data_IF_128337853466
#
_entry.id   IF_128337853466
#
_cell.length_a   1.000
_cell.length_b   1.000
_cell.length_c   1.000
_cell.angle_alpha   90.00
_cell.angle_beta   90.00
_cell.angle_gamma   90.00
#
_symmetry.space_group_name_H-M   'P 1'
#
loop_
_entity.id
_entity.type
_entity.pdbx_description
1 polymer ?
#
# COMPACT_ATOMS: atom_id res chain seq x y z
N UNK A 1 -6.12 17.98 6.43
CA UNK A 1 -4.84 19.07 6.37
C UNK A 1 -4.13 18.44 5.45
N UNK A 2 -3.82 19.30 3.81
CA UNK A 2 -3.13 18.93 2.57
C UNK A 2 -1.43 18.38 2.40
N UNK A 3 -1.30 17.48 1.72
CA UNK A 3 0.04 16.95 1.37
C UNK A 3 1.25 18.31 1.00
N UNK A 4 0.16 19.70 0.72
CA UNK A 4 1.11 20.86 0.65
C UNK A 4 2.07 21.25 1.57
N UNK A 5 1.76 21.31 2.59
CA UNK A 5 2.39 21.59 3.65
C UNK A 5 3.01 20.54 4.87
N UNK A 6 3.35 19.71 4.68
CA UNK A 6 4.00 18.39 4.80
C UNK A 6 5.63 19.21 4.94
N UNK A 7 6.38 19.33 6.09
CA UNK A 7 7.69 19.33 6.74
C UNK A 7 8.41 17.99 6.34
N UNK A 8 9.57 18.83 5.54
CA UNK A 8 10.47 18.32 4.63
C UNK A 8 12.15 18.24 5.20
N UNK A 9 12.50 18.81 6.05
CA UNK A 9 13.46 19.08 7.17
C UNK A 9 14.09 17.67 7.69
N UNK A 10 15.48 17.90 8.24
CA UNK A 10 16.55 17.09 8.52
C UNK A 10 17.01 17.53 10.11
N UNK A 11 16.38 16.67 11.22
CA UNK A 11 16.14 17.22 12.63
C UNK A 11 17.22 16.60 12.95
N UNK A 12 17.57 17.03 14.61
CA UNK A 12 18.35 15.94 15.53
C UNK A 12 17.46 15.30 15.90
N UNK A 13 17.85 14.59 17.20
CA UNK A 13 17.20 14.25 18.48
C UNK A 13 16.37 15.02 18.81
N UNK A 14 14.71 15.12 19.17
CA UNK A 14 13.57 15.32 19.98
C UNK A 14 13.34 16.91 18.89
N UNK A 15 13.61 16.59 17.58
CA UNK A 15 13.04 17.75 16.23
C UNK A 15 13.70 19.43 16.43
N UNK A 16 15.26 18.77 17.01
CA UNK A 16 16.02 19.66 17.35
C UNK A 16 17.29 20.20 15.74
N UNK A 17 17.14 21.34 15.72
CA UNK A 17 18.45 21.96 14.73
C UNK A 17 19.64 21.41 14.64
N UNK A 18 19.39 20.16 13.36
CA UNK A 18 21.01 19.56 13.20
C UNK A 18 22.45 20.71 13.57
N UNK A 19 23.11 20.68 13.94
CA UNK A 19 24.52 21.03 14.21
C UNK A 19 25.41 20.84 12.97
N UNK A 20 26.06 22.28 12.45
CA UNK A 20 26.73 22.15 11.08
C UNK A 20 27.70 20.75 11.60
N UNK A 21 27.53 20.18 10.79
CA UNK A 21 28.71 18.96 9.84
C UNK A 21 28.37 17.97 11.23
N UNK A 22 26.97 17.47 11.70
CA UNK A 22 26.17 16.80 12.03
C UNK A 22 25.29 15.78 10.87
N UNK A 23 25.21 14.39 10.93
CA UNK A 23 24.24 13.83 10.18
C UNK A 23 22.77 13.75 11.15
N UNK A 24 22.54 14.00 10.72
CA UNK A 24 20.62 13.26 11.42
C UNK A 24 20.69 11.57 11.41
N UNK A 25 20.20 10.88 12.54
CA UNK A 25 19.61 9.65 12.23
C UNK A 25 19.01 9.56 11.05
N UNK A 26 18.47 8.29 10.76
CA UNK A 26 17.64 8.17 9.92
C UNK A 26 16.48 8.14 10.26
N UNK A 27 15.47 7.86 11.61
CA UNK A 27 14.43 8.34 12.08
C UNK A 27 13.80 10.08 12.08
N UNK A 28 14.93 10.82 12.03
CA UNK A 28 14.81 12.45 12.34
C UNK A 28 15.25 12.75 10.53
N UNK A 29 15.46 12.11 9.48
CA UNK A 29 15.93 12.75 8.13
C UNK A 29 14.48 12.29 7.28
N UNK A 30 13.96 13.42 6.80
CA UNK A 30 12.78 13.33 5.70
C UNK A 30 13.40 12.67 4.32
N UNK A 31 12.37 11.45 3.83
CA UNK A 31 12.31 10.75 3.11
C UNK A 31 11.12 10.86 2.46
N UNK A 32 11.73 10.93 0.87
CA UNK A 32 10.74 10.87 -0.22
C UNK A 32 10.12 9.40 -0.32
N UNK A 33 8.81 9.40 -1.22
CA UNK A 33 8.29 8.80 -0.97
C UNK A 33 8.62 7.57 -1.93
N UNK A 34 10.03 7.60 -2.99
CA UNK A 34 10.22 6.58 -3.56
C UNK A 34 11.83 5.87 -2.70
N UNK A 35 12.21 6.77 -2.09
CA UNK A 35 12.89 6.30 -0.91
C UNK A 35 12.58 5.25 -0.10
N UNK A 36 11.55 5.69 0.44
CA UNK A 36 10.32 4.68 1.20
C UNK A 36 9.65 3.64 0.41
N UNK A 37 10.52 3.88 -0.62
CA UNK A 37 9.17 2.76 -1.45
C UNK A 37 7.79 2.93 -1.02
N UNK A 38 7.43 4.21 -0.65
CA UNK A 38 5.35 4.41 -0.17
C UNK A 38 4.87 5.04 -0.82
N UNK A 39 3.84 4.14 -1.13
CA UNK A 39 2.58 4.66 -2.13
C UNK A 39 1.71 5.58 -1.00
N UNK A 40 1.05 6.78 -2.07
CA UNK A 40 -0.19 7.22 -1.70
C UNK A 40 -1.36 7.10 -0.65
N UNK A 41 -1.54 7.55 0.37
CA UNK A 41 -2.30 6.37 1.07
C UNK A 41 -3.67 7.79 1.61
N UNK A 42 -4.82 7.76 1.45
CA UNK A 42 -5.58 8.27 1.15
C UNK A 42 -6.32 7.89 3.14
N UNK A 43 -6.28 8.41 4.01
CA UNK A 43 -6.77 8.50 5.45
C UNK A 43 -8.10 8.80 5.21
N UNK A 44 -8.87 9.15 6.65
CA UNK A 44 -9.87 9.96 6.91
C UNK A 44 -10.13 11.14 7.39
N UNK A 45 -8.54 11.79 6.93
CA UNK A 45 -8.26 13.22 7.87
C UNK A 45 -7.62 14.14 6.74
N UNK A 46 -6.87 13.27 5.64
CA UNK A 46 -6.76 13.80 4.88
C UNK A 46 -5.74 12.86 3.49
N UNK A 47 -4.81 13.21 2.61
CA UNK A 47 -4.10 12.24 1.80
C UNK A 47 -2.63 12.24 1.66
N UNK A 48 -2.18 11.21 2.23
CA UNK A 48 -0.58 11.28 2.49
C UNK A 48 -0.11 10.71 1.36
N UNK A 49 1.26 11.61 0.91
CA UNK A 49 2.11 11.46 -0.40
C UNK A 49 2.85 10.17 -0.47
N UNK A 50 3.47 9.72 0.94
CA UNK A 50 4.46 8.08 1.07
C UNK A 50 5.49 8.57 1.39
N UNK A 51 5.67 9.59 1.19
CA UNK A 51 7.30 10.20 2.15
C UNK A 51 7.27 10.67 3.55
N UNK A 52 7.98 10.12 4.00
CA UNK A 52 8.09 10.89 5.70
C UNK A 52 9.11 10.62 6.81
N UNK A 53 9.09 10.54 7.46
CA UNK A 53 10.17 9.82 8.41
C UNK A 53 10.07 8.62 9.33
N UNK A 54 10.94 7.32 8.61
CA UNK A 54 10.95 6.40 8.74
C UNK A 54 11.33 5.83 9.71
N UNK A 55 11.53 5.15 10.61
CA UNK A 55 12.67 4.03 11.51
C UNK A 55 12.12 2.47 11.83
N UNK A 56 13.15 1.61 11.70
CA UNK A 56 13.23 0.21 11.86
C UNK A 56 13.66 -0.15 13.08
N UNK A 57 12.31 -0.95 13.20
CA UNK A 57 11.94 -1.56 14.77
C UNK A 57 13.19 -3.16 14.89
N UNK A 58 13.51 -3.06 13.52
CA UNK A 58 14.66 -4.12 14.21
C UNK A 58 13.75 -6.01 14.02
N UNK A 59 14.63 -6.91 13.77
CA UNK A 59 13.73 -8.67 13.61
C UNK A 59 13.59 -8.71 15.32
N UNK A 60 13.81 -8.55 16.02
CA UNK A 60 14.12 -9.22 17.50
C UNK A 60 12.94 -8.37 18.21
N UNK A 61 12.39 -9.35 19.66
CA UNK A 61 11.68 -8.55 19.99
C UNK A 61 12.48 -7.27 20.70
N UNK A 62 13.52 -7.76 21.53
CA UNK A 62 14.47 -7.20 22.24
C UNK A 62 14.62 -5.76 21.46
N UNK A 63 15.15 -6.05 20.13
CA UNK A 63 15.34 -4.96 19.55
C UNK A 63 14.68 -3.97 19.08
N UNK A 64 13.18 -4.55 19.00
CA UNK A 64 11.90 -3.59 18.47
C UNK A 64 11.58 -2.97 19.76
N UNK A 65 11.89 -3.25 20.69
CA UNK A 65 11.53 -2.86 22.18
C UNK A 65 12.42 -1.65 22.71
N UNK A 66 14.18 -1.97 22.05
CA UNK A 66 14.85 -1.08 22.11
C UNK A 66 14.54 0.05 21.59
N UNK A 67 14.28 -0.20 19.72
CA UNK A 67 13.68 0.83 19.26
C UNK A 67 12.68 1.93 19.59
N UNK A 68 11.50 1.13 19.93
CA UNK A 68 10.17 1.84 20.43
C UNK A 68 10.42 2.83 21.45
N UNK A 69 11.50 1.92 22.81
CA UNK A 69 11.71 3.58 24.04
C UNK A 69 12.92 4.50 23.32
N UNK A 70 14.00 4.03 22.73
CA UNK A 70 14.90 5.36 21.94
C UNK A 70 13.68 5.99 21.16
N UNK A 71 12.82 5.92 20.11
CA UNK A 71 11.89 6.99 19.66
C UNK A 71 10.82 7.71 20.79
N UNK A 72 10.55 7.01 21.76
CA UNK A 72 9.56 7.29 22.70
C UNK A 72 10.93 8.61 23.56
N UNK A 73 11.71 8.30 23.94
CA UNK A 73 12.77 9.21 24.92
C UNK A 73 13.18 9.97 24.28
N UNK A 74 12.82 10.20 22.81
CA UNK A 74 13.25 11.33 21.97
C UNK A 74 11.87 11.85 21.21
N UNK A 75 10.96 11.79 21.78
CA UNK A 75 9.19 12.49 21.67
C UNK A 75 9.30 12.40 20.25
N UNK A 76 9.61 11.39 19.73
CA UNK A 76 9.40 10.89 18.07
C UNK A 76 7.94 11.21 17.33
N UNK A 77 6.97 10.89 18.10
CA UNK A 77 5.49 11.58 18.13
C UNK A 77 5.28 12.57 18.78
N UNK A 78 5.07 13.67 18.43
CA UNK A 78 4.72 15.17 18.95
C UNK A 78 3.38 15.52 18.68
N UNK A 79 3.13 17.00 18.62
CA UNK A 79 1.73 17.51 18.90
C UNK A 79 1.66 17.95 16.97
N UNK A 80 2.60 17.63 16.57
CA UNK A 80 2.70 18.10 15.09
C UNK A 80 2.71 17.00 14.53
N UNK A 81 2.82 15.87 14.50
CA UNK A 81 2.63 14.52 13.73
C UNK A 81 1.10 14.16 13.69
N UNK A 82 0.64 14.17 12.54
CA UNK A 82 -0.24 13.81 11.74
C UNK A 82 -1.16 12.71 11.21
N UNK A 83 -0.15 11.61 10.84
CA UNK A 83 -0.39 10.28 11.13
C UNK A 83 0.86 9.71 11.21
N UNK A 84 0.46 8.52 11.96
CA UNK A 84 1.73 7.02 12.08
C UNK A 84 1.66 5.73 11.03
N UNK A 85 2.11 5.22 10.76
CA UNK A 85 2.39 4.15 9.71
C UNK A 85 3.06 3.10 10.26
N UNK A 86 2.43 1.92 10.62
CA UNK A 86 2.92 0.79 10.92
C UNK A 86 3.27 -0.58 9.74
N UNK A 87 3.74 -0.38 9.40
CA UNK A 87 4.02 -1.83 8.29
C UNK A 87 4.71 -2.73 8.75
N UNK A 88 4.41 -4.42 8.60
CA UNK A 88 5.19 -5.37 9.07
C UNK A 88 4.34 -6.50 8.10
N UNK A 89 5.59 -7.87 8.17
CA UNK A 89 4.63 -8.64 7.44
C UNK A 89 5.04 -9.68 8.14
N UNK A 90 4.10 -10.74 8.49
CA UNK A 90 4.81 -12.40 9.15
C UNK A 90 4.28 -13.30 8.51
N UNK A 91 5.23 -14.38 8.39
CA UNK A 91 4.92 -15.53 7.76
C UNK A 91 4.13 -16.83 8.51
N UNK A 92 3.64 -17.05 7.81
CA UNK A 92 3.18 -18.76 8.86
C UNK A 92 2.98 -19.53 8.25
N UNK A 93 3.86 -20.87 8.49
CA UNK A 93 4.19 -21.54 8.10
C UNK A 93 3.66 -22.73 7.81
N UNK A 94 2.70 -23.32 9.05
CA UNK A 94 1.94 -24.13 8.81
C UNK A 94 1.14 -23.67 7.54
N UNK A 95 0.27 -22.49 7.12
CA UNK A 95 -0.18 -22.01 6.38
C UNK A 95 0.28 -22.03 4.59
N UNK A 96 1.76 -21.83 4.85
CA UNK A 96 2.56 -20.93 3.84
C UNK A 96 1.73 -19.88 3.07
N UNK A 97 1.49 -18.81 4.22
CA UNK A 97 0.57 -17.80 4.10
C UNK A 97 1.45 -16.46 4.60
N UNK A 98 1.77 -15.80 3.46
CA UNK A 98 2.25 -14.69 3.77
C UNK A 98 1.30 -13.51 4.82
N UNK A 99 0.76 -12.40 5.48
CA UNK A 99 0.34 -11.55 6.49
C UNK A 99 1.11 -10.19 5.93
N UNK A 100 1.20 -8.91 5.26
CA UNK A 100 1.12 -7.62 5.27
C UNK A 100 0.20 -7.00 6.19
N UNK A 101 0.72 -6.47 7.45
CA UNK A 101 -0.57 -5.81 8.09
C UNK A 101 -0.11 -3.97 8.04
N UNK A 102 -0.87 -2.73 7.45
CA UNK A 102 -0.85 -1.87 7.61
C UNK A 102 -2.11 -1.38 8.45
N UNK A 103 -1.21 -0.04 9.15
CA UNK A 103 -2.17 0.13 10.47
C UNK A 103 -1.63 1.57 10.49
N UNK A 104 -2.46 2.29 10.36
CA UNK A 104 -2.70 3.96 10.29
C UNK A 104 -3.31 4.29 11.53
N UNK A 105 -2.20 5.16 11.96
CA UNK A 105 -2.52 6.44 13.11
C UNK A 105 -3.02 7.56 12.92
N UNK A 106 -4.20 7.85 12.55
CA UNK A 106 -4.18 9.57 12.43
C UNK A 106 -4.70 10.33 13.18
N UNK A 107 -3.88 11.34 13.63
CA UNK A 107 -4.03 12.61 14.89
C UNK A 107 -5.20 13.39 14.43
N UNK A 108 -6.27 13.80 14.66
CA UNK A 108 -7.37 14.61 14.56
C UNK A 108 -6.41 16.44 14.87
N UNK A 109 -7.09 17.44 14.16
CA UNK A 109 -6.59 18.50 14.81
C UNK A 109 -6.97 19.00 16.59
N UNK A 110 -8.33 17.89 16.80
CA UNK A 110 -8.73 17.92 18.04
C UNK A 110 -7.99 17.16 19.10
N UNK A 111 -6.78 16.61 18.91
CA UNK A 111 -6.50 15.56 19.71
C UNK A 111 -6.90 14.05 19.10
N UNK A 112 -8.12 13.95 19.08
CA UNK A 112 -8.40 12.42 19.07
C UNK A 112 -7.20 11.58 17.79
N UNK A 113 -7.27 10.46 18.17
CA UNK A 113 -6.51 9.36 17.88
C UNK A 113 -7.65 8.25 16.86
N UNK A 114 -7.41 8.32 15.28
CA UNK A 114 -8.18 7.14 14.50
C UNK A 114 -7.33 6.17 13.56
N UNK A 115 -7.71 4.92 14.68
CA UNK A 115 -6.88 4.08 13.67
C UNK A 115 -7.50 3.74 12.31
N UNK A 116 -6.64 3.20 12.03
CA UNK A 116 -7.45 1.80 10.72
C UNK A 116 -6.27 1.10 10.02
N UNK A 117 -7.01 0.03 10.04
CA UNK A 117 -6.07 -1.79 10.25
C UNK A 117 -6.45 -2.17 8.26
N UNK A 118 -5.84 -2.55 7.96
CA UNK A 118 -5.27 -3.42 6.78
C UNK A 118 -4.60 -4.52 7.08
N UNK A 119 -5.59 -5.59 6.49
CA UNK A 119 -4.16 -6.87 6.67
C UNK A 119 -4.47 -7.48 5.45
N UNK A 120 -3.28 -8.23 4.35
CA UNK A 120 -3.69 -8.42 3.24
C UNK A 120 -2.77 -9.80 3.40
N UNK A 121 -3.38 -11.41 3.32
CA UNK A 121 -3.08 -12.51 2.91
C UNK A 121 -2.68 -12.41 1.62
N UNK A 122 -1.22 -13.02 1.76
CA UNK A 122 -1.13 -13.43 0.06
C UNK A 122 -0.05 -14.44 0.33
N UNK A 123 0.25 -15.55 -0.91
CA UNK A 123 0.93 -16.43 -1.18
C UNK A 123 1.82 -16.59 -1.85
N UNK A 124 3.08 -17.16 -1.69
CA UNK A 124 4.15 -16.37 -2.80
C UNK A 124 4.51 -17.85 -3.33
N UNK A 125 4.63 -18.50 -2.36
CA UNK A 125 4.53 -19.85 -3.59
C UNK A 125 2.69 -20.46 -3.80
N UNK A 126 2.50 -20.21 -5.03
CA UNK A 126 1.05 -20.81 -4.79
C UNK A 126 0.86 -22.11 -5.66
N UNK A 127 1.82 -22.90 -5.80
CA UNK A 127 2.18 -24.02 -6.76
C UNK A 127 2.82 -24.85 -5.98
N UNK A 128 2.39 -25.13 -4.47
CA UNK A 128 3.37 -25.89 -3.66
C UNK A 128 2.19 -27.14 -2.78
N UNK A 129 2.62 -28.44 -2.70
CA UNK A 129 1.90 -29.53 -2.32
C UNK A 129 1.38 -29.95 -3.58
N UNK A 130 0.15 -31.46 -2.90
CA UNK A 130 -0.57 -32.37 -3.75
C UNK A 130 -1.32 -31.85 -5.04
N UNK A 131 -1.83 -30.79 -4.00
CA UNK A 131 -3.21 -29.68 -5.24
C UNK A 131 -2.67 -28.52 -6.54
N UNK A 132 -1.01 -28.61 -6.17
CA UNK A 132 -0.32 -27.83 -7.19
C UNK A 132 -0.78 -27.97 -8.79
N UNK A 133 -1.00 -28.93 -9.15
CA UNK A 133 -1.02 -29.70 -10.55
C UNK A 133 -2.65 -29.28 -10.71
N UNK A 134 -3.82 -29.67 -9.63
CA UNK A 134 -4.81 -29.34 -10.43
C UNK A 134 -5.24 -27.81 -10.33
N UNK A 135 -4.88 -26.78 -9.29
CA UNK A 135 -4.88 -25.34 -9.39
C UNK A 135 -4.54 -24.96 -10.77
N UNK A 136 -2.70 -25.35 -11.32
CA UNK A 136 -2.75 -25.04 -12.19
C UNK A 136 -3.69 -25.48 -13.56
N UNK A 137 -4.00 -26.63 -13.37
CA UNK A 137 -4.98 -26.87 -14.42
C UNK A 137 -6.16 -26.29 -14.56
N UNK A 138 -7.05 -25.95 -13.47
CA UNK A 138 -7.41 -24.95 -13.24
C UNK A 138 -7.62 -23.39 -13.72
N UNK A 139 -6.60 -23.33 -13.54
CA UNK A 139 -6.04 -21.81 -13.82
C UNK A 139 -6.08 -21.49 -15.49
N UNK A 140 -5.68 -22.56 -15.97
CA UNK A 140 -5.26 -22.59 -17.33
C UNK A 140 -6.53 -22.85 -18.36
N UNK A 141 -7.54 -23.98 -17.11
CA UNK A 141 -9.01 -23.95 -17.92
C UNK A 141 -9.54 -22.73 -17.87
N UNK A 142 -9.51 -21.94 -16.63
CA UNK A 142 -10.38 -20.47 -16.42
C UNK A 142 -9.88 -19.54 -17.48
N UNK A 143 -8.58 -19.77 -17.64
CA UNK A 143 -8.06 -18.77 -19.01
C UNK A 143 -8.86 -19.05 -20.23
N UNK A 144 -8.52 -20.28 -20.80
CA UNK A 144 -8.76 -20.46 -21.92
C UNK A 144 -10.59 -20.48 -22.55
N UNK A 145 -10.97 -20.19 -21.24
CA UNK A 145 -12.95 -20.75 -20.62
C UNK A 145 -12.71 -18.34 -21.35
N UNK A 146 -11.60 -17.67 -20.33
CA UNK A 146 -12.43 -16.30 -20.60
C UNK A 146 -12.25 -16.25 -22.00
N UNK A 147 -11.09 -16.72 -22.97
CA UNK A 147 -10.32 -16.12 -24.10
C UNK A 147 -11.65 -16.39 -24.85
N UNK A 148 -12.37 -17.51 -24.82
CA UNK A 148 -13.39 -18.34 -25.97
C UNK A 148 -14.31 -17.23 -25.78
N UNK A 149 -14.79 -17.27 -24.20
CA UNK A 149 -15.98 -16.10 -24.07
C UNK A 149 -15.85 -14.76 -24.79
N UNK A 150 -14.84 -14.33 -24.36
CA UNK A 150 -14.10 -12.94 -25.29
C UNK A 150 -14.07 -13.06 -26.39
N UNK A 151 -13.83 -13.40 -27.29
CA UNK A 151 -14.12 -13.74 -28.83
C UNK A 151 -15.55 -14.26 -29.20
N UNK A 152 -16.21 -14.52 -28.28
CA UNK A 152 -16.84 -15.15 -28.78
C UNK A 152 -18.32 -13.75 -28.88
N UNK A 153 -18.00 -12.85 -27.42
CA UNK A 153 -18.71 -12.03 -27.59
C UNK A 153 -18.02 -10.69 -28.35
N UNK A 154 -16.86 -10.95 -28.48
CA UNK A 154 -16.17 -9.19 -29.70
C UNK A 154 -17.32 -9.93 -31.28
N UNK A 155 -17.23 -11.21 -31.84
CA UNK A 155 -17.51 -11.77 -32.52
C UNK A 155 -19.71 -11.25 -33.02
N UNK A 156 -20.01 -11.74 -31.43
CA UNK A 156 -21.46 -11.20 -31.32
C UNK A 156 -21.86 -9.19 -31.83
N UNK A 157 -20.78 -9.03 -30.78
CA UNK A 157 -20.90 -7.26 -31.15
C UNK A 157 -20.52 -6.79 -32.46
N UNK A 158 -19.86 -7.35 -32.75
CA UNK A 158 -19.53 -6.76 -34.27
C UNK A 158 -20.28 -7.24 -35.35
N UNK A 159 -21.61 -8.45 -35.06
CA UNK A 159 -22.27 -8.93 -35.89
C UNK A 159 -23.47 -7.66 -35.80
N UNK A 160 -23.75 -7.51 -34.28
CA UNK A 160 -24.94 -6.90 -33.72
C UNK A 160 -24.74 -5.43 -34.55
N UNK A 161 -23.40 -4.83 -34.33
CA UNK A 161 -22.80 -2.95 -35.13
C UNK A 161 -23.32 -3.42 -36.19
N UNK A 162 -23.04 -4.58 -37.34
CA UNK A 162 -23.22 -4.71 -38.35
C UNK A 162 -24.44 -4.46 -39.26
N UNK A 163 -25.49 -5.19 -37.98
CA UNK A 163 -26.60 -5.45 -38.58
C UNK A 163 -27.96 -4.07 -38.13
N UNK A 164 -26.94 -3.53 -37.07
CA UNK A 164 -27.75 -1.64 -36.87
C UNK A 164 -27.19 -1.11 -37.75
N UNK A 165 -26.05 -1.06 -38.34
CA UNK A 165 -25.49 0.04 -39.48
C UNK A 165 -26.39 -0.23 -41.07
N UNK A 166 -26.29 -1.24 -41.45
CA UNK A 166 -26.99 -1.96 -42.31
C UNK A 166 -28.96 -1.39 -42.15
N UNK A 167 -29.50 -1.42 -41.10
CA UNK A 167 -31.02 -0.89 -41.06
C UNK A 167 -30.66 0.76 -41.09
N UNK A 168 -29.96 1.27 -40.28
CA UNK A 168 -30.17 2.42 -40.50
C UNK A 168 -29.56 3.10 -41.98
N UNK A 169 -28.98 2.37 -42.89
CA UNK A 169 -28.48 3.06 -44.35
C UNK A 169 -29.50 2.95 -44.72
N UNK A 170 -30.79 1.65 -44.61
CA UNK A 170 -31.96 1.51 -45.34
C UNK A 170 -33.18 2.99 -44.86
N UNK A 171 -33.17 3.55 -43.88
CA UNK A 171 -34.40 4.38 -43.55
C UNK A 171 -33.77 5.99 -44.34
N UNK A 172 -32.71 6.15 -44.76
CA UNK A 172 -31.94 7.53 -45.79
C UNK A 172 -32.38 7.34 -47.01
N UNK A 173 -32.70 6.57 -47.58
CA UNK A 173 -33.11 6.04 -49.20
C UNK A 173 -34.35 5.53 -49.39
N UNK A 174 -35.78 6.16 -48.76
CA UNK A 174 -36.91 6.09 -49.08
C UNK A 174 -37.55 7.88 -49.38
#
# INVERSE_FOLDING_TARGET
>A
MSAYNADRGEYGLKWTKVKDGEEAEDGFKYQNATALEGLPTRGLAGYYEGGGYAYTLGRSQASAFKSISHLKENDWIDEHTRAIFVEFTIFNNQLNLFTSSFIIFEMMPTGALYPKFKVLPFRLERYRGNNALMTLLSELGMIAYTIYFFVKEIKLMKKQRRSILRISGTWWSS
#
